data_IF_968112568927
#
_entry.id   IF_968112568927
#
_cell.length_a   1.000
_cell.length_b   1.000
_cell.length_c   1.000
_cell.angle_alpha   90.00
_cell.angle_beta   90.00
_cell.angle_gamma   90.00
#
_symmetry.space_group_name_H-M   'P 1'
#
loop_
_entity.id
_entity.type
_entity.pdbx_description
1 polymer ?
#
# COMPACT_ATOMS: atom_id res chain seq x y z
N UNK A 1 -13.84 -4.74 -6.47
CA UNK A 1 -12.63 -4.81 -6.65
C UNK A 1 -11.65 -4.52 -5.61
N UNK A 2 -10.68 -5.49 -5.73
CA UNK A 2 -9.24 -4.94 -4.41
C UNK A 2 -8.06 -4.89 -4.87
N UNK A 3 -8.24 -3.46 -4.69
CA UNK A 3 -6.99 -2.91 -5.17
C UNK A 3 -5.80 -2.43 -4.33
N UNK A 4 -4.62 -2.70 -4.74
CA UNK A 4 -3.53 -2.44 -3.90
C UNK A 4 -2.69 -1.18 -4.64
N UNK A 5 -2.32 -0.25 -4.02
CA UNK A 5 -1.16 0.25 -4.75
C UNK A 5 0.67 -0.05 -3.65
N UNK A 6 1.76 -0.20 -4.18
CA UNK A 6 2.59 -0.34 -3.91
C UNK A 6 3.85 0.58 -4.71
N UNK A 7 4.92 0.90 -4.03
CA UNK A 7 5.73 1.73 -4.05
C UNK A 7 7.00 2.09 -3.41
N UNK A 8 7.94 3.05 -3.53
CA UNK A 8 8.72 3.34 -2.40
C UNK A 8 8.65 4.51 -1.72
N UNK A 9 9.07 4.55 -0.51
CA UNK A 9 8.78 5.93 0.88
C UNK A 9 8.84 6.96 -0.12
N UNK A 10 7.45 7.74 0.34
CA UNK A 10 7.58 8.60 -0.09
C UNK A 10 7.13 9.60 -1.44
N UNK A 11 6.34 8.36 -2.20
CA UNK A 11 5.74 8.24 -3.12
C UNK A 11 4.10 8.95 -3.41
N UNK A 12 3.55 8.93 -2.38
CA UNK A 12 2.35 9.59 -2.20
C UNK A 12 1.74 8.37 -2.35
N UNK A 13 2.04 7.08 -1.80
CA UNK A 13 0.65 6.19 -1.99
C UNK A 13 -1.05 6.87 -1.12
N UNK A 14 -0.30 6.92 0.36
CA UNK A 14 -1.30 7.38 1.09
C UNK A 14 -2.52 8.92 0.04
N UNK A 15 -1.61 9.70 0.25
CA UNK A 15 -2.71 10.90 -0.88
C UNK A 15 -3.20 10.08 -2.31
N UNK A 16 -2.78 9.03 -2.70
CA UNK A 16 -3.69 8.31 -4.08
C UNK A 16 -4.73 7.62 -3.59
N UNK A 17 -4.67 6.82 -2.34
CA UNK A 17 -5.50 5.79 -1.67
C UNK A 17 -6.44 6.97 -1.13
N UNK A 18 -6.13 8.22 -0.23
CA UNK A 18 -7.37 8.69 -0.39
C UNK A 18 -8.26 8.99 -1.00
N UNK A 19 -7.12 9.75 -2.30
CA UNK A 19 -8.00 10.21 -3.50
C UNK A 19 -9.14 8.94 -4.35
N UNK A 20 -8.59 8.00 -4.27
CA UNK A 20 -9.07 6.77 -4.98
C UNK A 20 -10.48 6.94 -4.02
N UNK A 21 -10.32 6.77 -2.56
CA UNK A 21 -11.71 6.99 -2.03
C UNK A 21 -12.51 7.79 -1.86
N UNK A 22 -12.13 9.23 -2.16
CA UNK A 22 -12.78 10.50 -2.40
C UNK A 22 -13.34 10.50 -3.55
N UNK A 23 -12.69 10.38 -4.78
CA UNK A 23 -13.40 10.49 -5.90
C UNK A 23 -14.44 9.60 -6.74
N UNK A 24 -13.90 7.52 -6.17
CA UNK A 24 -14.42 6.79 -6.74
C UNK A 24 -15.08 5.69 -5.69
N UNK A 25 -15.52 6.58 -4.36
CA UNK A 25 -15.72 5.28 -3.52
C UNK A 25 -15.67 4.38 -2.90
N UNK A 26 -14.28 3.87 -2.42
CA UNK A 26 -13.78 2.92 -2.35
C UNK A 26 -13.28 3.01 -0.75
N UNK A 27 -13.57 1.98 0.03
CA UNK A 27 -13.54 2.09 1.33
C UNK A 27 -11.76 1.43 1.61
N UNK A 28 -11.11 1.65 2.36
CA UNK A 28 -10.01 1.77 3.43
C UNK A 28 -9.61 0.50 3.66
N UNK A 29 -9.04 -0.29 3.43
CA UNK A 29 -8.41 -1.74 4.36
C UNK A 29 -7.97 -1.34 5.20
N UNK A 30 -8.02 -1.66 6.53
CA UNK A 30 -6.97 -1.07 7.42
C UNK A 30 -6.42 -2.15 7.88
N UNK A 31 -5.10 -1.55 8.11
CA UNK A 31 -4.03 -2.37 8.81
C UNK A 31 -4.45 -2.84 10.41
N UNK A 32 -4.30 -4.01 10.95
CA UNK A 32 -4.14 -4.42 11.97
C UNK A 32 -2.76 -4.54 12.19
N UNK A 33 -1.96 -3.70 13.58
CA UNK A 33 -0.60 -3.71 13.79
C UNK A 33 0.12 -3.74 15.53
N UNK A 34 0.84 -4.11 15.87
CA UNK A 34 1.23 -4.28 17.26
C UNK A 34 2.36 -2.77 17.39
N UNK A 35 2.33 -2.68 16.30
CA UNK A 35 3.14 -1.36 16.45
C UNK A 35 2.68 -0.11 17.02
N UNK A 36 3.29 0.81 18.12
CA UNK A 36 3.01 2.14 18.66
C UNK A 36 1.84 2.99 17.68
N UNK A 37 1.34 3.59 18.37
CA UNK A 37 0.74 5.10 17.82
C UNK A 37 1.82 5.75 17.13
N UNK A 38 2.03 6.27 16.30
CA UNK A 38 2.79 7.55 16.16
C UNK A 38 2.16 9.20 16.35
N UNK A 39 2.74 10.21 16.67
CA UNK A 39 2.21 11.79 16.38
C UNK A 39 1.74 12.03 15.24
N UNK A 40 0.22 12.07 15.29
CA UNK A 40 -0.79 12.65 14.15
C UNK A 40 -1.56 11.28 13.68
N UNK A 41 -1.28 9.77 14.03
CA UNK A 41 -1.83 8.97 13.48
C UNK A 41 -3.21 8.43 14.56
N UNK A 42 -4.14 8.52 13.86
CA UNK A 42 -5.56 7.79 15.27
C UNK A 42 -5.94 6.92 14.60
N UNK A 43 -5.97 5.62 16.22
CA UNK A 43 -6.57 4.58 15.55
C UNK A 43 -7.80 4.93 15.29
N UNK A 44 -7.71 3.41 14.21
CA UNK A 44 -9.26 2.90 13.24
C UNK A 44 -9.55 3.61 12.04
N UNK A 45 -8.40 5.11 12.00
CA UNK A 45 -8.48 5.09 10.60
C UNK A 45 -7.71 4.56 9.56
N UNK A 46 -6.62 4.36 9.58
CA UNK A 46 -5.82 3.70 8.35
C UNK A 46 -5.00 2.63 8.97
N UNK A 47 -5.31 2.49 10.36
CA UNK A 47 -4.54 1.69 11.08
C UNK A 47 -5.30 1.07 12.62
N UNK A 48 -5.97 -0.42 12.78
CA UNK A 48 -5.89 -0.69 13.87
C UNK A 48 -4.61 -1.70 14.88
N UNK A 49 -4.67 -0.54 15.82
CA UNK A 49 -3.51 -0.51 16.96
C UNK A 49 -4.15 -1.29 18.36
N UNK A 50 -3.26 -2.49 18.32
CA UNK A 50 -3.48 -3.91 19.02
C UNK A 50 -2.66 -4.33 20.06
N UNK A 51 -2.61 -4.99 21.08
CA UNK A 51 -1.72 -5.65 21.93
C UNK A 51 -1.39 -6.62 20.99
N UNK A 52 -0.23 -7.06 21.99
CA UNK A 52 -0.05 -8.89 20.73
C UNK A 52 -0.50 -9.70 21.28
N UNK A 53 -1.64 -9.78 22.53
CA UNK A 53 -3.04 -10.31 23.01
C UNK A 53 -4.03 -10.20 22.82
N UNK A 54 -4.14 -9.37 21.86
CA UNK A 54 -5.31 -9.07 21.15
C UNK A 54 -4.90 -9.64 20.37
N UNK A 55 -3.78 -9.34 19.10
CA UNK A 55 -3.60 -9.56 17.93
C UNK A 55 -3.52 -11.16 18.09
N UNK A 56 -3.34 -11.91 19.09
CA UNK A 56 -3.42 -13.67 19.41
C UNK A 56 -5.05 -14.09 19.62
N UNK A 57 -5.78 -13.10 19.98
CA UNK A 57 -7.45 -13.08 20.29
C UNK A 57 -7.98 -12.96 18.79
N UNK A 58 -7.18 -12.71 17.95
CA UNK A 58 -8.01 -12.45 16.64
C UNK A 58 -7.54 -13.51 15.75
N UNK A 59 -6.06 -13.89 15.88
CA UNK A 59 -5.69 -15.61 15.38
C UNK A 59 -6.75 -16.86 15.69
N UNK A 60 -6.60 -16.88 17.12
CA UNK A 60 -7.57 -18.09 17.94
C UNK A 60 -8.60 -18.26 17.15
N UNK A 61 -9.59 -16.62 16.68
CA UNK A 61 -10.69 -16.75 16.03
C UNK A 61 -10.76 -16.69 14.94
N UNK A 62 -9.99 -16.91 14.20
CA UNK A 62 -9.26 -17.11 12.71
C UNK A 62 -9.91 -15.56 12.27
N UNK A 63 -9.83 -14.95 12.76
CA UNK A 63 -9.86 -13.67 11.49
C UNK A 63 -8.80 -12.90 10.94
N UNK A 64 -8.00 -13.55 11.13
CA UNK A 64 -6.48 -12.91 10.23
C UNK A 64 -6.43 -13.70 8.79
N UNK A 65 -6.29 -12.92 7.58
CA UNK A 65 -6.20 -14.02 6.57
C UNK A 65 -4.73 -13.48 6.29
N UNK A 66 -4.09 -12.48 6.78
CA UNK A 66 -2.56 -12.59 6.72
C UNK A 66 -1.93 -11.72 7.34
N UNK A 67 -0.58 -11.77 7.88
CA UNK A 67 0.49 -11.45 8.25
C UNK A 67 1.70 -11.75 8.42
N UNK A 68 2.43 -10.13 8.30
CA UNK A 68 4.04 -10.39 7.96
C UNK A 68 4.43 -9.11 9.37
N UNK A 69 6.03 -9.29 9.41
CA UNK A 69 7.11 -8.93 10.53
C UNK A 69 7.39 -7.93 9.52
N UNK A 70 7.73 -6.44 9.94
CA UNK A 70 8.43 -5.47 9.71
C UNK A 70 9.07 -5.08 11.41
N UNK A 71 10.17 -4.58 11.13
CA UNK A 71 10.99 -3.52 12.22
C UNK A 71 10.84 -4.04 13.58
N UNK A 72 10.35 -5.61 14.02
CA UNK A 72 9.89 -5.89 14.99
C UNK A 72 8.43 -5.49 15.77
N UNK A 73 7.96 -5.58 14.76
CA UNK A 73 6.23 -5.11 14.80
C UNK A 73 5.31 -6.00 14.12
N UNK A 74 4.20 -6.34 14.51
CA UNK A 74 3.31 -7.22 13.64
C UNK A 74 2.16 -6.41 12.70
N UNK A 75 2.29 -6.89 12.01
CA UNK A 75 0.87 -6.03 10.70
C UNK A 75 0.51 -7.25 10.27
N UNK A 76 -1.03 -6.92 10.29
CA UNK A 76 -1.64 -8.54 9.99
C UNK A 76 -2.99 -7.53 9.12
N UNK A 77 -3.87 -8.35 7.94
CA UNK A 77 -4.89 -8.18 7.60
C UNK A 77 -5.88 -8.84 7.69
N UNK A 78 -7.33 -8.48 7.84
CA UNK A 78 -8.96 -8.75 8.75
C UNK A 78 -8.98 -10.05 7.32
N UNK A 79 -9.59 -11.34 7.16
CA UNK A 79 -10.57 -12.08 6.46
C UNK A 79 -11.77 -11.14 5.89
N UNK A 80 -12.25 -10.21 6.96
CA UNK A 80 -13.53 -9.53 6.68
C UNK A 80 -13.08 -8.33 5.58
N UNK A 81 -11.89 -8.10 6.16
CA UNK A 81 -11.55 -6.76 4.77
C UNK A 81 -11.32 -7.05 3.64
N UNK A 82 -10.35 -8.16 3.49
CA UNK A 82 -9.93 -8.55 2.00
C UNK A 82 -10.54 -9.18 1.03
N UNK A 83 -11.84 -9.99 2.28
CA UNK A 83 -12.23 -11.21 1.23
C UNK A 83 -14.11 -10.13 1.31
N UNK A 84 -13.90 -9.30 1.17
CA UNK A 84 -15.49 -7.90 0.91
C UNK A 84 -15.53 -8.21 -0.16
N UNK A 85 -17.17 -7.74 -0.60
CA UNK A 85 -17.09 -7.84 -1.91
C UNK A 85 -17.79 -6.31 -2.01
N UNK A 86 -16.91 -5.43 -1.80
CA UNK A 86 -16.60 -3.75 -1.23
C UNK A 86 -15.49 -3.66 -2.90
N UNK A 87 -15.31 -2.37 -3.69
CA UNK A 87 -14.19 -1.99 -3.48
C UNK A 87 -13.57 -1.33 -2.34
N UNK A 88 -12.04 -2.04 -2.29
CA UNK A 88 -11.62 -1.86 -1.50
C UNK A 88 -9.77 -1.61 -1.69
N UNK A 89 -9.51 -0.41 -1.33
CA UNK A 89 -7.99 0.15 -1.76
C UNK A 89 -7.01 0.38 -0.38
N UNK A 90 -5.85 -0.58 -0.28
CA UNK A 90 -4.77 -0.52 0.73
C UNK A 90 -3.67 -0.03 0.07
N UNK A 91 -2.38 0.13 1.10
CA UNK A 91 -1.16 -0.05 1.02
C UNK A 91 -0.84 -1.19 0.81
N UNK A 92 0.45 -1.57 -0.19
CA UNK A 92 1.19 -2.95 -0.32
C UNK A 92 2.40 -2.69 0.18
N UNK A 93 3.53 -3.47 1.05
CA UNK A 93 5.10 -3.55 0.58
C UNK A 93 5.08 -4.57 -0.88
N UNK A 94 6.07 -4.36 -1.41
CA UNK A 94 6.60 -4.86 -2.30
C UNK A 94 6.82 -6.25 -2.29
N UNK A 95 7.74 -6.36 -1.09
CA UNK A 95 7.94 -7.77 -0.81
C UNK A 95 6.57 -8.60 -0.52
N UNK A 96 5.29 -8.64 0.00
CA UNK A 96 4.28 -9.01 0.20
C UNK A 96 3.91 -9.35 -0.70
N UNK A 97 3.78 -8.81 -1.60
CA UNK A 97 2.68 -8.99 -3.30
C UNK A 97 2.52 -10.58 -3.95
N UNK A 98 3.96 -11.12 -3.50
CA UNK A 98 3.60 -12.70 -4.59
C UNK A 98 2.74 -13.37 -3.10
N UNK A 99 2.84 -13.08 -1.87
CA UNK A 99 2.05 -13.91 -0.70
C UNK A 99 0.53 -13.31 -1.02
N UNK A 100 0.24 -12.25 -1.11
CA UNK A 100 -0.86 -11.54 -0.95
C UNK A 100 -1.44 -11.99 -2.36
N UNK A 101 -0.90 -12.06 -3.75
CA UNK A 101 -1.78 -12.41 -4.94
C UNK A 101 -2.00 -14.34 -4.70
N UNK A 102 -1.09 -15.10 -3.69
CA UNK A 102 -1.59 -16.33 -3.46
C UNK A 102 -3.08 -16.41 -2.71
N UNK A 103 -3.45 -15.48 -1.47
CA UNK A 103 -4.65 -15.89 -0.78
C UNK A 103 -5.79 -14.82 -1.83
N UNK A 104 -5.20 -13.72 -2.37
CA UNK A 104 -6.68 -12.78 -3.41
C UNK A 104 -5.88 -12.99 -4.45
N UNK A 105 -6.29 -14.03 -5.73
CA UNK A 105 -5.60 -13.81 -6.99
C UNK A 105 -6.60 -12.82 -7.50
N UNK A 106 -7.54 -12.28 -7.02
CA UNK A 106 -8.11 -11.14 -8.15
C UNK A 106 -7.71 -9.98 -7.38
N UNK A 107 -6.44 -9.63 -6.72
CA UNK A 107 -5.29 -8.21 -6.27
C UNK A 107 -5.37 -8.12 -7.48
N UNK A 108 -5.76 -6.65 -7.93
CA UNK A 108 -5.15 -5.64 -8.23
C UNK A 108 -4.01 -4.64 -8.20
N UNK A 109 -2.55 -5.04 -8.51
CA UNK A 109 -1.64 -4.00 -8.11
C UNK A 109 -1.04 -2.87 -8.94
N UNK A 110 -1.36 -1.75 -8.58
CA UNK A 110 -0.37 -0.61 -8.69
C UNK A 110 0.96 -0.35 -8.48
N UNK A 111 1.20 -0.85 -9.39
CA UNK A 111 2.85 0.07 -8.81
C UNK A 111 3.42 1.49 -9.14
N UNK A 112 3.46 2.63 -8.03
CA UNK A 112 3.83 3.93 -8.63
C UNK A 112 5.48 4.01 -8.17
N UNK A 113 5.67 4.88 -9.60
CA UNK A 113 7.32 5.20 -8.99
C UNK A 113 7.37 6.60 -9.56
N UNK A 114 8.55 6.82 -8.99
CA UNK A 114 8.96 8.27 -9.38
C UNK A 114 9.74 8.53 -10.98
N UNK A 115 9.48 9.44 -11.63
CA UNK A 115 9.95 9.72 -12.77
C UNK A 115 11.33 9.97 -12.15
N UNK A 116 11.59 10.91 -11.38
CA UNK A 116 12.75 11.20 -10.97
C UNK A 116 13.24 10.65 -9.19
N UNK A 117 14.13 9.89 -8.97
CA UNK A 117 14.51 9.70 -7.56
C UNK A 117 14.44 10.40 -6.75
N UNK A 118 15.27 11.88 -7.08
CA UNK A 118 15.64 12.57 -5.80
C UNK A 118 14.64 13.26 -5.70
N UNK A 119 13.41 13.58 -6.45
CA UNK A 119 12.50 13.83 -5.79
C UNK A 119 11.66 13.61 -5.09
N UNK A 120 11.39 11.96 -5.04
CA UNK A 120 11.13 11.38 -4.00
C UNK A 120 11.52 11.14 -2.39
N UNK A 121 13.02 11.02 -2.78
CA UNK A 121 14.32 11.19 -1.30
C UNK A 121 14.53 12.87 -1.21
N UNK A 122 13.74 14.02 -1.67
CA UNK A 122 13.33 15.26 -1.38
C UNK A 122 12.55 15.11 -0.47
N UNK A 123 10.75 14.44 -1.04
CA UNK A 123 9.42 14.16 -0.20
C UNK A 123 9.81 13.37 1.21
N UNK A 124 10.43 12.51 1.11
CA UNK A 124 11.22 12.11 2.08
C UNK A 124 11.55 12.72 3.35
N UNK A 125 12.87 13.30 3.04
CA UNK A 125 13.52 14.90 3.97
C UNK A 125 12.73 15.60 4.21
N UNK A 126 11.58 16.15 3.54
CA UNK A 126 10.66 16.83 3.89
C UNK A 126 9.75 16.33 5.61
N UNK A 127 9.84 14.98 5.96
CA UNK A 127 8.87 14.33 6.86
C UNK A 127 9.99 14.75 8.12
N UNK A 128 10.95 15.32 8.15
CA UNK A 128 11.88 15.46 9.06
C UNK A 128 11.84 14.32 10.67
N UNK A 129 12.08 13.57 9.64
CA UNK A 129 12.72 12.16 10.39
C UNK A 129 14.09 11.99 10.85
N UNK A 130 14.43 11.41 11.79
CA UNK A 130 15.35 11.38 12.67
C UNK A 130 16.88 10.97 12.14
N UNK A 131 18.07 11.49 11.90
CA UNK A 131 18.68 11.49 10.95
C UNK A 131 19.21 9.69 10.93
N UNK A 132 18.82 9.07 11.66
CA UNK A 132 19.28 7.88 11.51
C UNK A 132 18.11 6.75 10.33
N UNK A 133 16.39 7.46 10.84
CA UNK A 133 16.00 6.75 10.19
C UNK A 133 15.17 7.27 8.72
N UNK A 134 15.80 8.91 8.95
CA UNK A 134 15.50 9.60 7.55
C UNK A 134 16.80 8.69 5.98
N UNK A 135 18.81 8.27 6.66
CA UNK A 135 18.90 7.55 5.89
C UNK A 135 18.64 5.96 5.68
N UNK A 136 18.11 5.33 6.73
CA UNK A 136 17.59 4.02 6.16
C UNK A 136 16.64 3.66 5.47
N UNK A 137 15.70 4.93 5.21
CA UNK A 137 14.47 5.57 3.86
C UNK A 137 15.37 5.83 2.96
N UNK A 138 15.95 6.64 2.85
CA UNK A 138 16.86 6.87 1.74
C UNK A 138 16.99 5.79 0.96
N UNK A 139 17.64 5.09 1.77
CA UNK A 139 18.57 3.86 1.35
C UNK A 139 17.40 2.80 0.43
N UNK A 140 16.14 2.54 1.71
CA UNK A 140 15.45 1.98 1.22
C UNK A 140 14.50 2.50 -0.51
N UNK A 141 14.89 3.64 -0.51
CA UNK A 141 14.23 4.19 -2.03
C UNK A 141 14.70 3.73 -2.80
N UNK A 142 16.57 3.57 -3.02
CA UNK A 142 17.38 3.46 -3.55
C UNK A 142 17.05 1.70 -4.76
N UNK A 143 17.37 1.08 -3.08
CA UNK A 143 17.10 -0.26 -2.79
C UNK A 143 15.54 -0.85 -3.96
N UNK A 144 14.60 -0.14 -3.70
CA UNK A 144 13.27 -0.33 -4.32
C UNK A 144 13.12 0.29 -5.58
N UNK A 145 13.89 1.08 -5.99
CA UNK A 145 13.76 1.80 -7.24
C UNK A 145 14.52 0.95 -8.22
N UNK A 146 16.17 0.48 -7.49
CA UNK A 146 16.96 -0.52 -8.84
C UNK A 146 16.19 -1.90 -8.59
N UNK A 147 15.67 -2.57 -7.96
CA UNK A 147 15.22 -3.63 -7.79
C UNK A 147 13.76 -3.44 -9.11
N UNK A 148 12.89 -2.60 -8.74
CA UNK A 148 11.42 -2.55 -9.78
C UNK A 148 11.83 -2.28 -10.78
N UNK A 149 13.27 -1.46 -11.58
CA UNK A 149 13.74 -0.83 -12.76
C UNK A 149 14.28 -2.57 -13.47
N UNK A 150 15.31 -3.26 -12.49
CA UNK A 150 16.12 -4.00 -12.78
C UNK A 150 15.86 -5.54 -13.13
N UNK A 151 14.30 -5.84 -11.81
CA UNK A 151 13.96 -7.52 -12.05
C UNK A 151 13.00 -7.56 -12.69
N UNK A 152 12.40 -8.17 -13.60
CA UNK A 152 11.67 -8.45 -14.86
C UNK A 152 10.55 -9.48 -14.01
N UNK A 153 11.01 -10.37 -13.08
CA UNK A 153 10.25 -11.11 -12.37
C UNK A 153 9.40 -10.16 -11.26
N UNK A 154 10.00 -9.40 -10.61
CA UNK A 154 9.26 -8.42 -9.49
C UNK A 154 8.30 -7.58 -9.99
N UNK A 155 9.13 -6.90 -11.23
CA UNK A 155 7.70 -6.35 -12.22
C UNK A 155 6.67 -7.00 -13.25
N UNK A 156 6.18 -7.84 -13.28
CA UNK A 156 5.50 -9.11 -13.77
C UNK A 156 4.90 -9.33 -12.54
N UNK A 157 4.89 -8.71 -11.67
CA UNK A 157 3.89 -9.13 -10.05
C UNK A 157 2.68 -8.15 -10.66
N UNK A 158 2.90 -6.89 -10.91
CA UNK A 158 2.29 -5.48 -10.67
C UNK A 158 1.40 -5.78 -12.23
N UNK A 159 0.30 -5.47 -11.96
CA UNK A 159 -0.48 -5.24 -12.98
C UNK A 159 -0.73 -4.00 -13.59
N UNK A 160 -0.37 -2.62 -13.15
CA UNK A 160 -0.30 -2.09 -13.98
C UNK A 160 1.31 -0.77 -13.29
N UNK A 161 2.29 0.02 -13.70
CA UNK A 161 3.21 0.74 -13.35
C UNK A 161 2.85 2.11 -14.06
N UNK A 162 2.42 2.65 -12.72
CA UNK A 162 2.37 4.13 -13.08
C UNK A 162 3.30 5.10 -12.52
N UNK A 163 4.15 6.45 -13.33
CA UNK A 163 4.75 7.51 -13.10
C UNK A 163 4.24 8.53 -12.01
N UNK A 164 4.67 8.62 -10.79
CA UNK A 164 4.02 10.08 -10.35
C UNK A 164 5.16 11.56 -10.37
N UNK A 165 4.95 12.38 -10.93
CA UNK A 165 5.25 13.50 -10.58
C UNK A 165 5.03 14.49 -9.86
N UNK A 166 4.13 14.17 -8.97
CA UNK A 166 3.78 15.14 -7.83
C UNK A 166 2.65 15.86 -8.29
N UNK A 167 2.12 15.98 -9.35
CA UNK A 167 1.01 16.71 -10.07
C UNK A 167 -0.16 16.60 -10.27
N UNK A 168 -0.46 17.43 -10.97
CA UNK A 168 -2.07 17.11 -11.34
C UNK A 168 -2.43 16.06 -12.52
N UNK A 169 -1.40 15.77 -13.04
CA UNK A 169 -1.94 15.35 -14.22
C UNK A 169 -1.76 13.76 -14.16
N UNK A 170 -0.51 13.85 -12.90
CA UNK A 170 -0.15 12.26 -12.08
C UNK A 170 -1.44 11.76 -11.39
N UNK A 171 -1.93 12.36 -10.80
CA UNK A 171 -3.16 12.43 -10.29
C UNK A 171 -4.20 11.79 -11.02
N UNK A 172 -4.53 12.49 -12.25
CA UNK A 172 -5.69 12.31 -12.94
C UNK A 172 -5.59 11.52 -13.48
N UNK A 173 -3.79 10.96 -14.01
CA UNK A 173 -3.85 9.57 -14.79
C UNK A 173 -4.18 7.89 -13.80
N UNK A 174 -3.76 8.34 -12.69
CA UNK A 174 -3.76 7.26 -11.54
C UNK A 174 -5.65 6.77 -11.23
N UNK A 175 -6.32 8.15 -11.29
CA UNK A 175 -7.54 8.31 -10.85
C UNK A 175 -8.49 7.51 -12.25
N UNK A 176 -8.06 7.94 -13.31
CA UNK A 176 -8.25 7.74 -14.39
C UNK A 176 -8.31 6.30 -14.67
N UNK A 177 -6.68 5.27 -14.65
CA UNK A 177 -6.58 4.32 -14.29
C UNK A 177 -8.10 3.09 -13.57
N UNK A 178 -8.15 3.82 -12.60
CA UNK A 178 -8.92 2.91 -11.42
C UNK A 178 -10.53 2.82 -11.70
N UNK A 179 -10.79 4.32 -12.48
CA UNK A 179 -11.86 4.39 -12.81
C UNK A 179 -12.11 3.81 -14.01
N UNK A 180 -10.95 3.81 -15.04
CA UNK A 180 -11.20 2.19 -16.25
C UNK A 180 -11.68 0.65 -16.01
N UNK A 181 -10.46 0.74 -14.44
CA UNK A 181 -10.50 -0.98 -14.91
C UNK A 181 -12.22 -1.58 -13.12
N UNK A 182 -12.59 -0.07 -13.16
CA UNK A 182 -14.34 -0.60 -12.21
C UNK A 182 -15.10 -0.79 -13.27
N UNK A 183 -14.48 -0.69 -14.36
CA UNK A 183 -16.24 -0.26 -15.74
C UNK A 183 -15.47 -1.31 -16.16
N UNK A 184 -14.02 -2.17 -16.57
CA UNK A 184 -14.11 -3.26 -17.25
C UNK A 184 -14.32 -4.35 -16.20
N UNK A 185 -14.17 -4.64 -15.12
CA UNK A 185 -14.49 -5.46 -13.83
C UNK A 185 -16.20 -5.41 -14.24
N UNK A 186 -17.12 -4.29 -14.16
CA UNK A 186 -18.35 -4.28 -14.24
C UNK A 186 -18.86 -4.89 -15.79
N UNK A 187 -18.54 -4.46 -16.64
CA UNK A 187 -18.58 -5.58 -18.15
C UNK A 187 -18.35 -6.80 -18.02
N UNK A 188 -17.18 -7.63 -17.33
CA UNK A 188 -16.95 -8.99 -17.63
C UNK A 188 -18.33 -9.86 -15.98
N UNK A 189 -18.63 -9.02 -15.74
CA UNK A 189 -20.02 -10.10 -14.70
C UNK A 189 -21.46 -9.75 -15.13
#
# INVERSE_FOLDING_TARGET
>A
MLLALAGVTGIGKSYYKDRIVEKLGFEKIKIITTRSIRIGEKNNEDKIFVTPDKLQELRNKNKIAYEFELLGNTYAYSKEELFSNRNTVFELHYDTIYDFKKICPHLCVIYILPKDIEVAKDMTRKRNLSPNIEKDRLREIDEHYTKVTTDANLRNMFDFIVYNNYDKESENSIIDLVNKLILEENRGN
#
